data_IF_943525223767
#
_entry.id   IF_943525223767
#
_cell.length_a   1.000
_cell.length_b   1.000
_cell.length_c   1.000
_cell.angle_alpha   90.00
_cell.angle_beta   90.00
_cell.angle_gamma   90.00
#
_symmetry.space_group_name_H-M   'P 1'
#
loop_
_entity.id
_entity.type
_entity.pdbx_description
1 polymer ?
#
# COMPACT_ATOMS: atom_id res chain seq x y z
N UNK A 1 -5.15 -29.75 -3.17
CA UNK A 1 -5.53 -29.15 -4.72
C UNK A 1 -5.37 -27.69 -4.22
N UNK A 2 -4.04 -27.25 -4.33
CA UNK A 2 -3.58 -25.56 -3.56
C UNK A 2 -3.74 -24.89 -4.78
N UNK A 3 -5.14 -24.27 -4.78
CA UNK A 3 -5.19 -23.02 -5.67
C UNK A 3 -4.70 -21.75 -5.28
N UNK A 4 -3.30 -21.49 -5.64
CA UNK A 4 -2.22 -20.42 -5.43
C UNK A 4 -1.89 -18.89 -6.57
N UNK A 5 -3.08 -19.49 -6.98
CA UNK A 5 -3.39 -18.47 -8.11
C UNK A 5 -3.63 -17.14 -7.79
N UNK A 6 -4.74 -17.39 -7.25
CA UNK A 6 -5.99 -16.08 -6.94
C UNK A 6 -5.46 -15.30 -6.01
N UNK A 7 -4.09 -15.45 -5.49
CA UNK A 7 -3.44 -14.06 -4.42
C UNK A 7 -2.74 -13.25 -5.10
N UNK A 8 -1.77 -13.90 -5.87
CA UNK A 8 -1.16 -12.80 -6.94
C UNK A 8 -1.97 -12.02 -7.61
N UNK A 9 -3.25 -12.14 -8.32
CA UNK A 9 -4.61 -11.69 -8.34
C UNK A 9 -4.53 -10.48 -7.81
N UNK A 10 -5.23 -10.94 -6.59
CA UNK A 10 -5.82 -9.93 -5.68
C UNK A 10 -4.73 -8.84 -5.66
N UNK A 11 -3.35 -8.94 -5.02
CA UNK A 11 -2.48 -8.02 -4.12
C UNK A 11 -2.26 -7.39 -5.52
N UNK A 12 -2.03 -7.71 -6.90
CA UNK A 12 -2.15 -7.26 -8.15
C UNK A 12 -3.04 -5.90 -8.44
N UNK A 13 -4.36 -6.77 -8.54
CA UNK A 13 -5.50 -5.85 -8.64
C UNK A 13 -5.22 -4.65 -7.68
N UNK A 14 -5.11 -5.08 -6.03
CA UNK A 14 -4.67 -3.91 -5.12
C UNK A 14 -3.98 -3.11 -5.56
N UNK A 15 -2.78 -3.29 -6.51
CA UNK A 15 -1.60 -2.22 -6.72
C UNK A 15 -2.32 -1.55 -7.52
N UNK A 16 -3.21 -1.65 -9.17
CA UNK A 16 -3.72 -0.95 -9.97
C UNK A 16 -4.94 -0.05 -9.64
N UNK A 17 -5.66 -0.39 -8.32
CA UNK A 17 -6.34 0.26 -7.72
C UNK A 17 -5.82 1.36 -6.88
N UNK A 18 -4.50 1.46 -6.34
CA UNK A 18 -3.77 2.61 -6.14
C UNK A 18 -3.54 3.97 -6.30
N UNK A 19 -4.25 3.64 -8.27
CA UNK A 19 -3.74 4.80 -8.99
C UNK A 19 -5.21 5.19 -9.00
N UNK A 20 -6.12 4.88 -9.02
CA UNK A 20 -7.43 5.26 -8.70
C UNK A 20 -8.29 4.46 -7.90
N UNK A 21 -8.17 5.19 -6.52
CA UNK A 21 -8.56 5.02 -4.91
C UNK A 21 -10.73 5.18 -5.79
N UNK A 22 -10.69 5.70 -6.24
CA UNK A 22 -12.23 5.81 -6.40
C UNK A 22 -13.22 4.82 -6.44
N UNK A 23 -12.66 3.46 -7.08
CA UNK A 23 -13.52 2.48 -7.55
C UNK A 23 -13.06 1.54 -6.61
N UNK A 24 -12.47 1.90 -5.11
CA UNK A 24 -12.88 0.97 -4.17
C UNK A 24 -14.00 0.47 -3.54
N UNK A 25 -14.51 1.27 -3.15
CA UNK A 25 -16.08 1.00 -2.23
C UNK A 25 -17.01 0.03 -3.33
N UNK A 26 -17.02 -1.20 -3.31
CA UNK A 26 -17.80 -2.24 -3.91
C UNK A 26 -16.44 -2.44 -5.08
N UNK A 27 -15.48 -2.86 -4.99
CA UNK A 27 -14.49 -3.31 -5.50
C UNK A 27 -15.07 -5.34 -5.32
N UNK A 28 -14.40 -5.98 -6.24
CA UNK A 28 -14.65 -7.95 -5.87
C UNK A 28 -13.76 -8.10 -5.25
N UNK A 29 -12.19 -7.22 -5.40
CA UNK A 29 -11.14 -7.76 -4.55
C UNK A 29 -11.60 -7.66 -3.24
N UNK A 30 -11.89 -6.52 -2.67
CA UNK A 30 -12.76 -6.56 -1.03
C UNK A 30 -13.55 -7.75 -1.14
N UNK A 31 -14.27 -8.61 -1.86
CA UNK A 31 -14.77 -9.52 -1.28
C UNK A 31 -14.38 -10.35 -1.48
N UNK A 32 -13.26 -10.85 -2.55
CA UNK A 32 -12.22 -11.76 -2.21
C UNK A 32 -11.17 -11.61 -1.35
N UNK A 33 -11.40 -10.28 -0.93
CA UNK A 33 -10.00 -10.23 0.38
C UNK A 33 -11.04 -10.59 1.84
N UNK A 34 -11.93 -10.52 1.83
CA UNK A 34 -13.16 -11.53 2.45
C UNK A 34 -13.31 -12.87 2.85
N UNK A 35 -13.46 -13.54 1.39
CA UNK A 35 -13.46 -15.09 1.54
C UNK A 35 -12.49 -15.30 1.02
N UNK A 36 -11.44 -14.75 1.34
CA UNK A 36 -9.49 -15.33 1.55
C UNK A 36 -9.33 -15.12 3.49
N UNK A 37 -10.09 -14.16 3.94
CA UNK A 37 -10.06 -14.73 5.19
C UNK A 37 -9.26 -13.47 5.55
N UNK A 38 -8.36 -12.57 4.73
CA UNK A 38 -7.40 -11.49 4.97
C UNK A 38 -8.63 -10.45 5.88
N UNK A 39 -9.44 -9.99 5.63
CA UNK A 39 -10.25 -9.17 6.04
C UNK A 39 -10.81 -9.31 7.36
N UNK A 40 -10.59 -9.11 7.95
CA UNK A 40 -10.99 -9.01 9.62
C UNK A 40 -11.97 -8.31 10.31
N UNK A 41 -13.05 -8.69 10.99
CA UNK A 41 -13.73 -7.47 11.67
C UNK A 41 -12.90 -6.07 12.87
N UNK A 42 -11.51 -6.34 12.32
CA UNK A 42 -10.67 -5.41 12.96
C UNK A 42 -10.97 -4.20 12.09
N UNK A 43 -10.18 -4.88 10.54
CA UNK A 43 -10.15 -4.11 9.06
C UNK A 43 -11.02 -3.33 9.04
N UNK A 44 -12.67 -3.92 9.36
CA UNK A 44 -13.65 -3.61 9.23
C UNK A 44 -14.23 -1.67 9.88
N UNK A 45 -13.53 -1.68 11.25
CA UNK A 45 -13.69 -0.92 12.30
C UNK A 45 -12.78 -0.30 12.10
N UNK A 46 -11.62 -0.13 11.80
CA UNK A 46 -10.78 0.55 11.24
C UNK A 46 -11.17 1.46 10.15
N UNK A 47 -11.51 1.13 9.39
CA UNK A 47 -12.15 1.53 7.75
C UNK A 47 -12.72 2.22 8.12
N UNK A 48 -14.09 1.98 9.11
CA UNK A 48 -15.11 2.88 9.12
C UNK A 48 -14.55 4.04 10.04
N UNK A 49 -13.68 4.00 10.77
CA UNK A 49 -13.09 5.27 11.37
C UNK A 49 -12.45 6.05 10.73
N UNK A 50 -11.58 5.19 9.59
CA UNK A 50 -10.88 6.25 8.72
C UNK A 50 -11.56 7.26 7.60
N UNK A 51 -12.93 6.32 7.22
CA UNK A 51 -13.28 7.07 6.18
C UNK A 51 -14.38 8.26 6.80
N UNK A 52 -14.48 8.24 8.19
CA UNK A 52 -14.67 9.40 8.99
C UNK A 52 -14.34 10.50 9.14
N UNK A 53 -13.11 10.62 9.12
CA UNK A 53 -11.62 11.68 9.15
C UNK A 53 -11.14 11.81 7.92
N UNK A 54 -10.95 11.10 6.99
CA UNK A 54 -9.48 10.95 5.52
C UNK A 54 -10.52 10.65 4.55
N UNK A 55 -10.71 11.92 3.60
CA UNK A 55 -11.12 11.82 2.43
C UNK A 55 -10.14 10.20 1.39
N UNK A 56 -8.97 10.65 1.57
CA UNK A 56 -8.39 9.51 0.72
C UNK A 56 -8.55 8.24 1.72
N UNK A 57 -9.19 7.52 2.12
CA UNK A 57 -9.50 6.55 3.19
C UNK A 57 -9.23 5.29 2.35
N UNK A 58 -9.56 5.17 1.02
CA UNK A 58 -9.98 4.13 0.12
C UNK A 58 -8.42 3.91 -0.30
N UNK A 59 -7.32 4.78 -0.25
CA UNK A 59 -5.90 4.56 -0.39
C UNK A 59 -4.95 4.17 0.78
N UNK A 60 -5.58 4.34 2.11
CA UNK A 60 -5.22 3.95 3.36
C UNK A 60 -5.36 2.59 3.70
N UNK A 61 -6.50 2.20 2.89
CA UNK A 61 -6.90 0.50 3.39
C UNK A 61 -6.20 -0.13 2.01
N UNK A 62 -5.98 -0.03 1.16
CA UNK A 62 -5.08 -0.32 -0.09
C UNK A 62 -3.74 -0.79 0.09
N UNK A 63 -3.31 0.32 1.05
CA UNK A 63 -2.03 0.12 2.06
C UNK A 63 -1.94 -0.45 2.75
N UNK A 64 -3.13 -0.47 3.82
CA UNK A 64 -3.08 -1.81 5.11
C UNK A 64 -3.11 -3.15 4.47
N UNK A 65 -3.77 -3.48 3.11
CA UNK A 65 -4.46 -4.88 2.43
C UNK A 65 -2.34 -4.94 1.56
N UNK A 66 -1.67 -4.57 1.23
CA UNK A 66 -1.13 -4.74 0.40
C UNK A 66 -0.06 -5.13 1.65
N UNK A 67 0.58 -4.45 3.20
CA UNK A 67 0.81 -4.54 3.87
C UNK A 67 1.17 -5.97 4.40
N UNK A 68 -0.33 -6.96 3.85
CA UNK A 68 0.24 -8.80 4.23
C UNK A 68 0.68 -9.19 3.17
N UNK A 69 1.58 -8.33 2.50
CA UNK A 69 2.43 -8.82 1.48
C UNK A 69 4.27 -9.20 1.82
N UNK A 70 4.12 -8.63 3.21
CA UNK A 70 5.32 -8.31 4.06
C UNK A 70 5.37 -8.75 5.42
N UNK A 71 4.22 -9.04 6.06
CA UNK A 71 3.75 -9.35 7.36
C UNK A 71 3.34 -10.63 6.81
N UNK A 72 3.07 -11.28 8.69
CA UNK A 72 1.93 -12.37 8.56
C UNK A 72 0.61 -11.84 9.22
N UNK A 73 -0.62 -12.33 8.93
CA UNK A 73 -1.87 -11.70 8.93
C UNK A 73 -1.91 -11.44 10.92
N UNK A 74 -1.62 -12.06 11.22
CA UNK A 74 -2.15 -11.60 12.29
C UNK A 74 -1.16 -10.41 13.59
N UNK A 75 0.06 -10.29 12.85
CA UNK A 75 1.06 -8.91 12.67
C UNK A 75 0.03 -7.60 12.54
N UNK A 76 -0.36 -7.62 11.39
CA UNK A 76 -1.31 -6.82 10.62
C UNK A 76 -2.71 -6.81 11.38
N UNK A 77 -3.37 -7.31 12.34
CA UNK A 77 -4.40 -7.64 12.52
C UNK A 77 -4.34 -6.73 14.05
N UNK A 78 -3.04 -6.94 14.68
CA UNK A 78 -2.56 -6.60 15.78
C UNK A 78 -2.28 -5.35 15.75
N UNK A 79 -1.71 -5.33 14.70
CA UNK A 79 -1.03 -3.66 14.23
C UNK A 79 -2.39 -2.76 14.08
N UNK A 80 -2.96 -2.83 13.63
CA UNK A 80 -4.50 -2.61 13.53
C UNK A 80 -5.40 -2.10 15.09
N UNK A 81 -5.20 -3.32 15.88
CA UNK A 81 -6.10 -3.06 17.06
C UNK A 81 -5.00 -1.85 17.76
N UNK A 82 -4.15 -2.02 17.64
CA UNK A 82 -2.96 -1.03 18.06
C UNK A 82 -3.12 0.58 17.57
N UNK A 83 -3.16 0.50 16.22
CA UNK A 83 -3.48 1.77 15.57
C UNK A 83 -5.09 2.09 16.21
N UNK A 84 -5.74 1.43 16.18
CA UNK A 84 -6.63 1.95 16.45
C UNK A 84 -6.97 2.33 18.12
N UNK A 85 -6.57 1.67 19.00
CA UNK A 85 -6.57 1.99 20.31
C UNK A 85 -5.59 3.51 20.61
N UNK A 86 -4.58 3.79 19.46
CA UNK A 86 -3.90 4.92 19.76
C UNK A 86 -4.53 6.14 19.31
N UNK A 87 -5.54 5.75 18.09
CA UNK A 87 -6.09 6.91 17.26
C UNK A 87 -5.56 7.39 16.18
N UNK A 88 -4.88 6.49 15.52
CA UNK A 88 -4.01 7.13 14.72
C UNK A 88 -4.20 5.95 13.57
N UNK A 89 -5.56 6.79 12.43
CA UNK A 89 -5.78 6.57 11.07
C UNK A 89 -4.87 6.50 9.91
N UNK A 90 -4.03 6.18 10.02
CA UNK A 90 -3.13 6.05 9.15
C UNK A 90 -2.42 4.80 8.59
N UNK A 91 -2.07 4.55 7.60
CA UNK A 91 -1.51 3.26 7.53
C UNK A 91 -0.13 3.05 7.71
N UNK A 92 0.90 4.12 8.15
CA UNK A 92 2.08 4.08 7.93
C UNK A 92 2.11 3.85 9.82
N UNK A 93 0.90 4.01 10.89
CA UNK A 93 0.84 3.72 12.04
C UNK A 93 -0.02 2.23 12.35
N UNK A 94 -0.34 1.79 11.49
CA UNK A 94 -0.63 0.60 11.48
C UNK A 94 0.80 -0.32 10.98
N UNK A 95 1.56 0.14 10.03
CA UNK A 95 2.97 -0.83 9.79
C UNK A 95 3.84 -0.42 11.27
N UNK A 96 3.74 0.38 11.66
CA UNK A 96 4.42 1.02 12.65
C UNK A 96 4.07 0.00 13.67
N UNK A 97 2.77 0.14 14.22
CA UNK A 97 2.28 -1.02 15.25
C UNK A 97 2.66 -2.79 14.89
N UNK A 98 2.00 -2.80 13.89
CA UNK A 98 2.40 -4.41 13.08
C UNK A 98 3.96 -4.84 13.33
N UNK A 99 4.70 -4.15 12.86
CA UNK A 99 6.29 -4.05 13.10
C UNK A 99 6.59 -4.38 14.58
N UNK A 100 6.30 -3.63 15.51
CA UNK A 100 6.48 -3.18 17.06
C UNK A 100 6.19 -4.80 18.03
N UNK A 101 4.98 -5.36 17.23
CA UNK A 101 4.56 -6.86 17.34
C UNK A 101 5.14 -7.61 16.94
N UNK A 102 5.70 -7.99 15.95
CA UNK A 102 6.51 -8.76 14.86
C UNK A 102 7.72 -8.74 15.92
N UNK A 103 8.45 -7.68 16.12
CA UNK A 103 9.99 -7.74 17.18
C UNK A 103 9.33 -8.47 18.71
N UNK A 104 8.09 -8.01 18.97
CA UNK A 104 7.53 -8.59 20.37
C UNK A 104 7.15 -10.24 20.51
N UNK A 105 6.88 -10.80 19.04
CA UNK A 105 7.12 -12.37 18.77
C UNK A 105 8.41 -12.54 18.43
N UNK A 106 9.32 -12.04 17.78
CA UNK A 106 10.67 -12.60 17.87
C UNK A 106 11.39 -12.77 18.87
N UNK A 107 11.03 -11.94 19.83
CA UNK A 107 11.81 -12.00 21.52
C UNK A 107 10.61 -12.42 21.84
N UNK A 108 10.01 -13.85 22.38
CA UNK A 108 9.74 -14.80 22.89
C UNK A 108 10.07 -14.38 24.04
N UNK A 109 9.17 -13.83 25.38
CA UNK A 109 9.91 -13.55 26.71
C UNK A 109 10.35 -14.90 26.87
N UNK A 110 11.68 -15.02 27.27
CA UNK A 110 12.63 -15.95 28.46
C UNK A 110 11.96 -15.81 29.86
N UNK A 111 11.15 -16.82 29.77
CA UNK A 111 10.76 -17.49 30.91
C UNK A 111 11.57 -17.93 31.66
N UNK A 112 12.64 -17.18 32.51
CA UNK A 112 13.20 -17.51 33.58
C UNK A 112 13.51 -16.45 33.89
N UNK A 113 13.63 -15.64 35.17
CA UNK A 113 14.94 -15.12 36.20
C UNK A 113 14.61 -13.49 35.74
N UNK A 114 15.01 -12.30 36.53
CA UNK A 114 14.05 -11.43 36.99
C UNK A 114 14.88 -10.10 36.61
N UNK A 115 14.44 -8.70 37.01
CA UNK A 115 14.75 -7.47 36.62
C UNK A 115 15.05 -7.30 35.55
N UNK A 116 14.28 -6.63 34.78
CA UNK A 116 14.60 -5.96 33.23
C UNK A 116 14.92 -4.89 33.70
N UNK A 117 16.14 -4.84 33.72
CA UNK A 117 16.95 -3.22 33.54
C UNK A 117 16.11 -2.70 33.14
N UNK A 118 14.95 -1.67 33.96
CA UNK A 118 14.37 -0.50 33.32
C UNK A 118 16.05 0.40 32.70
N UNK A 119 15.84 0.39 31.11
CA UNK A 119 16.70 0.78 30.39
C UNK A 119 16.73 2.41 30.82
N UNK A 120 17.84 2.79 31.54
CA UNK A 120 18.23 3.79 32.20
C UNK A 120 17.97 4.58 30.93
N UNK A 121 16.88 6.04 30.83
CA UNK A 121 17.32 6.64 29.72
C UNK A 121 18.49 7.62 29.98
N UNK A 122 19.60 7.23 29.67
CA UNK A 122 20.98 7.80 29.84
C UNK A 122 21.02 8.40 29.10
N UNK A 123 20.72 9.97 29.52
CA UNK A 123 20.73 11.20 28.55
C UNK A 123 22.22 11.17 27.58
N UNK A 124 21.62 11.96 26.75
CA UNK A 124 23.17 11.97 25.73
C UNK A 124 24.42 12.56 26.28
N UNK A 125 23.87 13.76 26.70
CA UNK A 125 24.68 14.81 27.33
C UNK A 125 25.90 13.38 28.72
N UNK A 126 25.22 12.66 29.25
CA UNK A 126 26.27 12.36 30.15
C UNK A 126 27.14 11.27 29.44
N UNK A 127 27.39 10.67 27.99
CA UNK A 127 27.91 9.76 27.21
C UNK A 127 28.21 11.17 26.35
N UNK A 128 28.20 12.18 26.17
CA UNK A 128 28.93 13.38 24.89
C UNK A 128 30.49 13.19 25.57
N UNK A 129 31.38 13.02 24.72
CA UNK A 129 33.02 12.54 24.36
C UNK A 129 32.75 14.33 24.71
N UNK A 130 33.84 14.72 25.69
CA UNK A 130 34.15 16.35 25.99
C UNK A 130 34.37 16.73 25.16
N UNK A 131 35.46 16.35 23.61
CA UNK A 131 35.38 16.73 22.26
C UNK A 131 34.72 16.15 21.48
N UNK A 132 33.85 16.36 20.12
CA UNK A 132 33.74 15.62 19.14
C UNK A 132 34.86 16.62 17.98
N UNK A 133 35.23 15.13 17.44
CA UNK A 133 36.32 15.44 16.22
C UNK A 133 35.52 16.25 15.17
N UNK A 134 36.56 17.61 14.68
CA UNK A 134 36.30 18.44 13.94
C UNK A 134 35.21 17.78 12.23
N UNK A 135 34.33 18.57 12.24
CA UNK A 135 33.32 17.99 11.46
C UNK A 135 34.03 18.30 10.21
N UNK A 136 35.27 17.44 9.48
CA UNK A 136 36.13 18.20 8.20
C UNK A 136 35.78 17.83 6.84
N UNK A 137 34.09 17.43 7.09
CA UNK A 137 32.82 16.70 5.63
C UNK A 137 32.97 18.40 4.79
N UNK A 138 33.33 18.25 3.72
CA UNK A 138 32.82 19.68 3.03
C UNK A 138 31.70 19.59 2.70
N UNK A 139 30.83 20.85 2.61
CA UNK A 139 29.73 21.12 2.13
C UNK A 139 29.11 20.28 1.16
N UNK A 140 28.04 19.82 1.24
CA UNK A 140 27.65 19.10 0.04
C UNK A 140 27.11 20.72 -1.34
N UNK A 141 27.87 20.69 -2.05
CA UNK A 141 27.44 21.53 -3.35
C UNK A 141 26.93 20.63 -3.49
N UNK A 142 25.47 22.04 -3.53
CA UNK A 142 24.31 21.88 -4.46
C UNK A 142 24.57 21.99 -5.81
N UNK A 143 25.27 21.04 -6.79
CA UNK A 143 25.52 20.78 -8.44
C UNK A 143 23.44 20.20 -8.21
N UNK A 144 23.29 21.38 -9.07
CA UNK A 144 21.94 21.40 -9.99
C UNK A 144 21.33 20.03 -10.36
N UNK A 145 20.67 19.70 -9.54
CA UNK A 145 20.37 18.23 -9.81
C UNK A 145 19.79 18.19 -11.35
N UNK A 146 20.46 17.25 -12.36
CA UNK A 146 19.96 17.82 -13.52
C UNK A 146 18.68 16.78 -13.70
N UNK A 147 17.61 17.29 -13.89
CA UNK A 147 16.02 16.99 -14.11
C UNK A 147 16.30 16.88 -15.38
N UNK A 148 17.04 15.65 -15.80
CA UNK A 148 16.62 15.23 -17.54
C UNK A 148 15.45 14.93 -17.37
N UNK A 149 14.52 15.30 -17.26
CA UNK A 149 12.65 14.84 -18.18
C UNK A 149 12.51 15.66 -18.98
N UNK A 150 12.99 15.32 -19.94
CA UNK A 150 12.47 15.68 -21.46
C UNK A 150 11.27 14.54 -22.12
N UNK A 151 10.43 15.12 -22.16
CA UNK A 151 9.34 14.53 -23.13
C UNK A 151 9.34 14.32 -24.14
N UNK A 152 9.85 12.93 -24.05
CA UNK A 152 10.25 11.97 -25.56
C UNK A 152 8.55 12.37 -26.43
N UNK A 153 8.93 13.89 -27.57
CA UNK A 153 7.89 13.65 -28.54
C UNK A 153 7.97 12.10 -29.59
N UNK A 154 6.98 11.58 -28.93
CA UNK A 154 6.79 10.29 -30.15
C UNK A 154 5.78 11.27 -31.53
N UNK A 155 6.56 10.92 -32.95
CA UNK A 155 6.18 10.97 -33.56
C UNK A 155 4.98 10.12 -34.22
N UNK A 156 3.88 10.78 -34.73
CA UNK A 156 2.88 10.20 -34.76
C UNK A 156 3.10 9.82 -36.16
N UNK A 157 3.14 8.28 -36.15
CA UNK A 157 3.49 7.18 -37.58
C UNK A 157 1.77 7.66 -37.51
N UNK A 158 1.11 8.35 -39.20
CA UNK A 158 -0.15 7.85 -39.79
C UNK A 158 -0.06 6.23 -40.02
N UNK A 159 -0.81 6.13 -39.68
CA UNK A 159 -1.54 4.93 -40.31
C UNK A 159 -2.01 4.99 -41.79
N UNK A 160 -1.73 4.36 -42.58
CA UNK A 160 -2.24 4.29 -44.05
C UNK A 160 -3.87 3.80 -44.31
N UNK A 161 -4.71 4.39 -44.75
CA UNK A 161 -5.91 4.17 -44.86
C UNK A 161 -6.15 3.03 -45.53
N UNK A 162 -7.10 2.21 -45.03
CA UNK A 162 -7.75 0.69 -45.52
C UNK A 162 -8.32 0.95 -46.50
N UNK A 163 -8.50 1.62 -47.75
CA UNK A 163 -9.83 1.88 -48.49
C UNK A 163 -10.66 0.05 -48.55
N UNK A 164 -11.95 0.52 -48.77
CA UNK A 164 -12.66 -0.29 -48.93
C UNK A 164 -13.92 -0.12 -49.16
N UNK A 165 -13.96 -0.36 -50.82
CA UNK A 165 -14.75 -0.34 -51.66
C UNK A 165 -15.92 -1.48 -51.33
N UNK A 166 -17.15 -0.92 -51.47
CA UNK A 166 -18.19 -2.08 -51.60
C UNK A 166 -19.39 -1.15 -51.32
N UNK A 167 -19.92 -1.13 -52.72
CA UNK A 167 -20.99 0.13 -53.47
C UNK A 167 -22.27 -0.87 -52.29
N UNK A 168 -23.52 0.61 -52.60
CA UNK A 168 -24.70 -0.24 -51.44
C UNK A 168 -25.47 -0.89 -53.03
N UNK A 169 -25.50 -1.99 -53.12
CA UNK A 169 -26.65 -3.07 -54.19
C UNK A 169 -28.24 -2.18 -53.38
N UNK A 170 -29.15 -1.58 -53.80
CA UNK A 170 -30.26 -1.44 -53.39
C UNK A 170 -31.25 -2.57 -54.22
N UNK A 171 -31.71 -3.12 -53.27
CA UNK A 171 -32.47 -4.18 -54.06
C UNK A 171 -34.01 -4.07 -53.06
N UNK A 172 -34.68 -3.96 -54.52
CA UNK A 172 -36.17 -3.91 -54.48
C UNK A 172 -36.50 -5.18 -53.66
N UNK A 173 -38.11 -4.37 -52.85
CA UNK A 173 -38.96 -5.77 -52.42
C UNK A 173 -40.66 -5.01 -52.85
N UNK A 174 -40.84 -5.20 -53.90
CA UNK A 174 -42.10 -5.27 -54.49
C UNK A 174 -42.64 -6.45 -54.29
N UNK A 175 -43.66 -6.91 -54.17
CA UNK A 175 -44.90 -7.32 -54.42
C UNK A 175 -45.80 -8.33 -53.38
N UNK A 176 -47.61 -7.79 -53.41
CA UNK A 176 -48.55 -8.36 -52.91
C UNK A 176 -48.71 -9.56 -51.63
N UNK A 177 -49.46 -8.58 -51.47
CA UNK A 177 -51.26 -9.61 -50.89
C UNK A 177 -51.68 -8.61 -50.69
#
# INVERSE_FOLDING_TARGET
>A
MAKSGSRLDLDHYLEGLLRKPGALPGSTALEQARAAGKFTPVHDAWWAAVRKTHAAAARALIEVLLLHRHMPHEHVAAGLAGALRAGALTADAVALQARKFAETDDHPTATDEPARPTGNVVSLTQRRPAQLPANTQPLPTVAAVRTSNTPGTRPCRRRPRRSNANGPTCSSNDRKR
#
